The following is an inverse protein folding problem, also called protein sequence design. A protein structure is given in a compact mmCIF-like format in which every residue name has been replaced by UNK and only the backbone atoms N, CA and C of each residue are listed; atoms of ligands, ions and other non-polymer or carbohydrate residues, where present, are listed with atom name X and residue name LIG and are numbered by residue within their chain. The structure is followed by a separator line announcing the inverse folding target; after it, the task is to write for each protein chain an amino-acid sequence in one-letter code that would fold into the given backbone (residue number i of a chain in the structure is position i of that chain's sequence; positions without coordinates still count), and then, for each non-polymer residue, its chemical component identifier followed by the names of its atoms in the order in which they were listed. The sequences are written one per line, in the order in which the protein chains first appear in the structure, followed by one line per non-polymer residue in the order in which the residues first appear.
data_IF_050407206285
#
_entry.id   IF_050407206285
#
_cell.length_a   1.000
_cell.length_b   1.000
_cell.length_c   1.000
_cell.angle_alpha   90.00
_cell.angle_beta   90.00
_cell.angle_gamma   90.00
#
_symmetry.space_group_name_H-M   'P 1'
#
loop_
_entity.id
_entity.type
_entity.pdbx_description
1 polymer ?
#
# COMPACT_ATOMS: atom_id res chain seq x y z
N UNK A 1 -10.02 -18.67 -13.28
CA UNK A 1 -10.61 -18.46 -12.10
C UNK A 1 -10.91 -17.16 -12.37
N UNK A 2 -11.63 -16.68 -11.45
CA UNK A 2 -12.35 -15.22 -11.70
C UNK A 2 -11.43 -15.06 -10.24
N UNK A 3 -10.39 -14.36 -9.75
CA UNK A 3 -9.70 -13.76 -8.93
C UNK A 3 -9.94 -11.88 -8.52
N UNK A 4 -10.66 -12.12 -7.09
CA UNK A 4 -10.70 -10.30 -6.55
C UNK A 4 -9.25 -10.41 -5.43
N UNK A 5 -8.49 -9.15 -6.31
CA UNK A 5 -7.40 -8.80 -4.91
C UNK A 5 -7.99 -7.74 -3.96
N UNK A 6 -7.94 -8.03 -2.77
CA UNK A 6 -7.88 -7.23 -1.84
C UNK A 6 -6.77 -6.72 -1.36
N UNK A 7 -6.01 -4.96 -1.65
CA UNK A 7 -5.17 -4.64 -0.89
C UNK A 7 -5.57 -3.46 -0.23
N UNK A 8 -4.45 -2.42 -0.07
CA UNK A 8 -4.70 -1.28 0.59
C UNK A 8 -5.80 -0.53 -0.69
N UNK A 9 -6.65 0.84 -0.01
CA UNK A 9 -7.38 1.97 -0.91
C UNK A 9 -6.21 2.39 -1.51
N UNK A 10 -6.38 2.32 -3.28
CA UNK A 10 -5.77 2.86 -4.56
C UNK A 10 -5.98 4.46 -4.29
N UNK A 11 -4.45 5.00 -3.54
CA UNK A 11 -4.03 6.20 -3.24
C UNK A 11 -3.14 6.41 -4.11
N UNK A 12 -2.94 7.56 -4.30
CA UNK A 12 -1.63 8.66 -4.41
C UNK A 12 -0.20 7.99 -3.68
N UNK A 13 -0.01 6.55 -3.69
CA UNK A 13 1.30 6.09 -3.44
C UNK A 13 1.85 5.11 -4.52
N UNK A 14 2.90 5.51 -4.81
CA UNK A 14 3.82 4.65 -6.39
C UNK A 14 3.68 2.79 -5.74
N UNK A 15 4.19 2.74 -3.93
CA UNK A 15 4.21 1.36 -3.99
C UNK A 15 3.11 0.71 -3.53
N UNK A 16 1.86 1.03 -3.75
CA UNK A 16 0.61 0.80 -3.34
C UNK A 16 0.11 0.32 -4.89
N UNK A 17 0.02 0.99 -5.68
CA UNK A 17 0.08 1.03 -7.10
C UNK A 17 0.65 -0.25 -7.92
N UNK A 18 2.39 0.13 -7.59
CA UNK A 18 3.20 -0.97 -8.16
C UNK A 18 3.03 -2.30 -7.99
N UNK A 19 2.59 -2.52 -6.66
CA UNK A 19 2.55 -4.07 -5.82
C UNK A 19 1.43 -4.63 -6.10
N UNK A 20 -0.15 -3.63 -6.36
CA UNK A 20 -1.47 -4.42 -7.08
C UNK A 20 -1.13 -4.57 -8.25
N UNK A 21 -0.07 -3.97 -9.03
CA UNK A 21 -0.15 -3.75 -10.60
C UNK A 21 0.63 -5.11 -10.72
N UNK A 22 1.86 -5.42 -10.10
CA UNK A 22 2.94 -6.72 -9.91
C UNK A 22 2.03 -7.86 -9.48
N UNK A 23 0.87 -7.68 -8.67
CA UNK A 23 0.12 -8.87 -8.30
C UNK A 23 -0.86 -9.39 -9.50
N UNK A 24 -2.06 -8.67 -9.95
CA UNK A 24 -2.54 -8.50 -10.95
C UNK A 24 -1.77 -8.99 -12.18
N UNK A 25 -0.82 -8.23 -12.60
CA UNK A 25 -0.04 -8.84 -13.94
C UNK A 25 0.13 -10.46 -13.58
N UNK A 26 1.10 -10.63 -12.58
CA UNK A 26 1.28 -12.40 -12.09
C UNK A 26 0.29 -13.37 -12.14
N UNK A 27 -1.14 -13.24 -11.78
CA UNK A 27 -2.35 -13.65 -11.56
C UNK A 27 -2.79 -13.60 -12.69
N UNK A 28 -2.86 -12.81 -13.89
CA UNK A 28 -3.25 -13.03 -15.25
C UNK A 28 -2.11 -13.75 -16.42
N UNK A 29 -0.97 -13.53 -15.81
CA UNK A 29 0.01 -14.56 -16.68
C UNK A 29 0.01 -16.39 -15.90
N UNK A 30 -0.64 -16.28 -15.22
CA UNK A 30 -1.24 -17.86 -14.88
C UNK A 30 -2.24 -18.08 -15.45
N UNK A 31 -3.37 -17.63 -16.26
CA UNK A 31 -4.58 -17.62 -17.06
C UNK A 31 -6.21 -16.99 -16.31
N UNK A 32 -5.65 -16.49 -15.28
CA UNK A 32 -6.64 -16.10 -14.35
C UNK A 32 -7.82 -14.33 -14.72
N UNK A 33 -8.59 -14.39 -14.46
CA UNK A 33 -9.51 -13.05 -14.51
C UNK A 33 -9.20 -12.57 -12.96
N UNK A 34 -8.27 -11.42 -13.14
CA UNK A 34 -8.12 -10.58 -12.08
C UNK A 34 -9.25 -9.04 -11.88
N UNK A 35 -9.52 -8.93 -10.84
CA UNK A 35 -10.14 -7.24 -10.43
C UNK A 35 -9.57 -7.15 -8.85
N UNK A 36 -9.48 -5.68 -9.31
CA UNK A 36 -9.12 -5.69 -7.39
C UNK A 36 -10.40 -4.73 -7.29
N UNK A 37 -10.56 -5.54 -5.79
CA UNK A 37 -11.56 -4.51 -5.06
C UNK A 37 -11.11 -2.97 -4.53
N UNK A 38 -11.78 -2.20 -4.84
CA UNK A 38 -11.31 -0.93 -4.37
C UNK A 38 -11.86 -0.56 -3.02
N UNK A 39 -11.77 -1.32 -2.06
CA UNK A 39 -12.04 -0.86 -0.89
C UNK A 39 -12.06 0.36 -0.08
N UNK A 40 -12.44 1.44 -0.21
CA UNK A 40 -12.32 2.48 -0.12
C UNK A 40 -13.00 3.17 0.94
N UNK A 41 -11.56 3.82 1.79
CA UNK A 41 -12.29 4.60 3.06
C UNK A 41 -12.93 5.84 3.22
N UNK A 42 -14.01 6.49 3.44
CA UNK A 42 -13.70 7.81 3.68
C UNK A 42 -13.34 8.55 4.76
N UNK A 43 -13.28 7.61 5.92
CA UNK A 43 -12.67 7.98 7.15
C UNK A 43 -10.65 7.85 6.98
N UNK A 44 -10.49 7.47 6.20
CA UNK A 44 -9.06 7.37 5.86
C UNK A 44 -8.17 8.88 5.35
N UNK A 45 -8.84 9.51 4.92
CA UNK A 45 -8.64 11.09 4.90
C UNK A 45 -9.10 12.08 5.94
N UNK A 46 -10.18 11.31 6.45
CA UNK A 46 -10.29 12.44 7.88
C UNK A 46 -9.49 12.33 9.01
N UNK A 47 -9.40 13.19 9.53
CA UNK A 47 -8.33 13.44 10.58
C UNK A 47 -9.20 12.85 12.03
N UNK A 48 -8.17 11.84 12.86
CA UNK A 48 -9.17 10.96 13.84
C UNK A 48 -10.12 11.56 14.60
N UNK A 49 -11.41 10.77 14.39
CA UNK A 49 -12.29 11.72 15.19
C UNK A 49 -12.39 12.08 16.88
N UNK A 50 -11.46 11.73 17.69
CA UNK A 50 -11.66 12.22 18.83
C UNK A 50 -10.71 13.55 18.96
N UNK A 51 -11.65 14.34 18.40
CA UNK A 51 -11.04 15.52 18.06
C UNK A 51 -10.64 16.74 19.04
N UNK A 52 -11.31 16.44 19.52
CA UNK A 52 -11.25 18.31 20.97
C UNK A 52 -10.29 17.68 21.74
N UNK A 53 -9.71 16.92 22.03
CA UNK A 53 -8.82 16.74 23.38
C UNK A 53 -7.60 16.58 22.68
N UNK A 54 -7.52 16.17 21.46
CA UNK A 54 -6.39 15.78 20.07
C UNK A 54 -5.91 17.12 19.60
N UNK A 55 -7.02 18.08 19.30
CA UNK A 55 -6.98 19.10 18.59
C UNK A 55 -6.12 20.24 19.38
N UNK A 56 -6.60 20.21 20.92
CA UNK A 56 -6.04 21.48 21.89
C UNK A 56 -4.65 21.27 22.18
N UNK A 57 -4.33 19.64 22.19
CA UNK A 57 -3.21 18.92 22.46
C UNK A 57 -2.33 19.37 21.04
N UNK A 58 -2.73 18.88 19.65
CA UNK A 58 -1.91 19.63 18.56
C UNK A 58 -1.85 21.12 18.27
N UNK A 59 -3.15 21.71 18.68
CA UNK A 59 -3.28 23.26 18.95
C UNK A 59 -1.82 24.08 19.35
N UNK A 60 -1.59 23.83 20.84
CA UNK A 60 -0.48 23.45 21.79
C UNK A 60 0.93 23.26 21.25
N UNK A 61 0.74 22.12 20.92
CA UNK A 61 2.20 21.71 19.90
C UNK A 61 2.63 22.52 18.83
N UNK A 62 1.51 23.38 17.97
CA UNK A 62 1.66 23.50 17.19
C UNK A 62 2.21 24.93 16.80
N UNK A 63 1.21 25.67 18.11
CA UNK A 63 1.67 26.92 18.26
C UNK A 63 3.57 27.27 19.01
N UNK A 64 3.61 26.00 19.76
CA UNK A 64 5.15 26.09 20.17
C UNK A 64 6.07 25.74 18.83
N UNK A 65 5.74 24.99 18.02
CA UNK A 65 6.56 24.99 16.92
C UNK A 65 6.31 25.84 15.63
N UNK A 66 4.89 26.42 16.22
CA UNK A 66 5.11 27.68 14.75
C UNK A 66 6.14 28.90 15.45
N UNK A 67 6.05 29.25 16.61
CA UNK A 67 7.45 30.05 16.99
C UNK A 67 8.72 29.84 17.08
N UNK A 68 9.22 28.69 17.17
CA UNK A 68 9.67 28.23 16.67
C UNK A 68 10.64 27.27 15.60
N UNK A 69 9.54 26.87 14.24
CA UNK A 69 9.94 26.53 13.04
C UNK A 69 8.88 26.75 12.45
N UNK A 70 9.18 28.01 11.38
CA UNK A 70 8.03 27.98 10.55
C UNK A 70 8.29 26.81 9.87
N UNK A 71 7.37 25.71 9.86
CA UNK A 71 7.08 25.11 8.72
C UNK A 71 6.37 25.80 7.41
N UNK A 72 7.30 24.94 6.42
CA UNK A 72 6.59 25.20 4.92
C UNK A 72 5.94 24.30 4.68
N UNK A 73 4.92 23.63 5.85
CA UNK A 73 3.61 22.91 4.95
C UNK A 73 2.00 23.89 4.82
N UNK A 74 2.56 24.19 3.41
CA UNK A 74 1.34 24.87 2.71
C UNK A 74 0.38 23.06 2.61
N UNK A 75 -0.73 23.47 3.33
CA UNK A 75 -1.67 22.38 3.42
C UNK A 75 -2.66 22.68 1.57
N UNK A 76 -2.29 21.23 1.59
CA UNK A 76 -2.58 21.19 -0.39
C UNK A 76 -3.40 21.63 -0.12
N UNK A 77 -3.30 22.92 -1.39
CA UNK A 77 -4.82 23.27 -1.66
C UNK A 77 -6.21 22.18 -1.98
N UNK A 78 -7.09 21.75 -1.51
CA UNK A 78 -8.09 21.01 -2.20
C UNK A 78 -7.89 20.68 -4.07
N UNK A 79 -8.26 21.88 -4.27
CA UNK A 79 -8.33 22.44 -5.61
C UNK A 79 -7.38 22.12 -6.66
N UNK A 80 -5.36 21.78 -6.10
CA UNK A 80 -4.50 21.12 -6.37
C UNK A 80 -4.30 19.37 -6.42
N UNK A 81 -5.22 19.11 -5.23
CA UNK A 81 -5.48 17.63 -5.47
C UNK A 81 -5.44 17.46 -6.72
N UNK A 82 -6.85 17.25 -7.80
CA UNK A 82 -6.50 16.90 -9.08
C UNK A 82 -5.34 16.74 -9.91
N UNK A 83 -4.64 17.70 -9.54
CA UNK A 83 -3.45 18.12 -10.62
C UNK A 83 -2.43 16.90 -10.19
N UNK A 84 -2.22 16.96 -8.27
CA UNK A 84 -0.95 16.25 -8.23
C UNK A 84 -1.27 14.33 -8.24
N UNK A 85 -2.71 13.96 -8.55
CA UNK A 85 -3.10 12.56 -8.48
C UNK A 85 -3.45 12.57 -10.22
N UNK A 86 -3.58 13.42 -10.87
CA UNK A 86 -3.94 12.84 -12.29
C UNK A 86 -2.70 11.79 -13.04
N UNK A 87 -1.68 11.36 -12.24
CA UNK A 87 -0.80 10.84 -12.87
C UNK A 87 -0.94 9.37 -12.39
N UNK A 88 -1.47 8.95 -11.20
CA UNK A 88 -2.03 7.78 -10.11
C UNK A 88 -2.98 7.57 -10.89
N UNK A 89 -4.38 8.46 -11.07
CA UNK A 89 -5.51 7.97 -12.18
C UNK A 89 -5.27 7.49 -12.73
N UNK A 90 -4.24 8.30 -13.78
CA UNK A 90 -4.10 7.82 -14.88
C UNK A 90 -3.56 6.70 -14.94
N UNK A 91 -2.60 6.12 -14.49
CA UNK A 91 -1.69 5.10 -14.14
C UNK A 91 -2.96 3.81 -13.49
N UNK A 92 -3.67 4.17 -12.90
CA UNK A 92 -5.01 2.96 -12.38
C UNK A 92 -5.72 2.55 -13.37
N UNK A 93 -6.61 3.84 -14.21
CA UNK A 93 -7.05 3.56 -15.39
C UNK A 93 -6.64 2.70 -16.55
N UNK A 94 -5.27 3.00 -16.68
CA UNK A 94 -4.25 2.65 -18.21
C UNK A 94 -4.04 0.88 -17.60
N UNK A 95 -3.81 0.48 -16.18
CA UNK A 95 -2.98 -0.34 -15.87
C UNK A 95 -3.76 -1.66 -14.85
N UNK A 96 -4.73 -1.03 -14.24
CA UNK A 96 -5.62 -1.67 -13.72
C UNK A 96 -7.55 -2.42 -13.10
N UNK A 97 -7.13 -2.96 -13.01
CA UNK A 97 -8.61 -3.57 -12.69
C UNK A 97 -9.15 -3.27 -11.61
N UNK A 98 -9.81 -2.29 -12.09
CA UNK A 98 -10.65 -1.75 -10.39
C UNK A 98 -11.74 -1.83 -10.79
N UNK A 99 -12.20 -2.34 -9.49
CA UNK A 99 -13.70 -2.36 -9.31
C UNK A 99 -14.38 -0.73 -8.93
N UNK A 100 -15.61 -0.02 -8.97
CA UNK A 100 -16.23 0.71 -8.79
C UNK A 100 -15.30 0.73 -6.94
N UNK A 101 -15.74 2.27 -6.21
CA UNK A 101 -15.05 1.87 -5.16
C UNK A 101 -16.15 2.10 -4.08
N UNK A 102 -15.42 0.74 -3.02
CA UNK A 102 -16.64 0.11 -2.12
C UNK A 102 -16.35 0.55 -0.57
N UNK A 103 -17.32 1.31 -0.52
CA UNK A 103 -17.23 2.09 0.74
C UNK A 103 -17.61 1.55 2.40
N UNK A 104 -17.98 0.04 1.87
CA UNK A 104 -18.50 -0.29 3.57
C UNK A 104 -18.58 -2.15 3.18
N UNK A 105 -18.19 -2.72 3.88
CA UNK A 105 -18.64 -4.30 4.04
C UNK A 105 -19.87 -4.60 3.36
N UNK A 106 -21.01 -3.73 3.56
CA UNK A 106 -21.85 -4.37 3.32
C UNK A 106 -22.16 -4.05 1.62
N UNK A 107 -21.02 -3.11 0.82
CA UNK A 107 -20.77 -3.18 -0.13
C UNK A 107 -20.11 -3.97 -0.73
N UNK A 108 -19.38 -4.59 -0.39
CA UNK A 108 -18.21 -5.24 -0.42
C UNK A 108 -19.32 -6.68 -0.93
N UNK A 109 -20.16 -7.00 0.14
CA UNK A 109 -20.74 -8.26 -0.04
C UNK A 109 -21.76 -8.35 -0.93
N UNK A 110 -22.57 -7.30 -1.20
CA UNK A 110 -23.16 -6.98 -2.09
C UNK A 110 -22.54 -7.16 -3.40
N UNK A 111 -21.66 -6.42 -3.75
CA UNK A 111 -20.55 -6.54 -5.08
C UNK A 111 -20.16 -8.22 -5.27
N UNK A 112 -19.29 -8.54 -4.57
CA UNK A 112 -19.22 -9.96 -4.07
C UNK A 112 -20.29 -11.18 -4.23
N UNK A 113 -21.42 -10.43 -3.74
CA UNK A 113 -22.16 -11.75 -4.34
C UNK A 113 -23.13 -11.49 -5.61
N UNK A 114 -22.99 -10.47 -6.56
CA UNK A 114 -23.36 -10.62 -7.79
C UNK A 114 -22.40 -10.42 -9.04
N UNK A 115 -21.33 -10.37 -8.47
CA UNK A 115 -20.12 -10.60 -9.42
C UNK A 115 -19.45 -12.28 -8.66
N UNK A 116 -19.43 -13.31 -8.77
CA UNK A 116 -19.32 -14.50 -8.28
C UNK A 116 -17.63 -14.71 -8.52
N UNK A 117 -16.71 -14.71 -7.37
CA UNK A 117 -14.95 -15.05 -7.26
C UNK A 117 -15.30 -16.40 -7.54
N UNK A 118 -14.29 -16.88 -7.99
CA UNK A 118 -13.78 -18.48 -7.39
C UNK A 118 -12.53 -18.19 -6.20
N UNK A 119 -11.69 -17.12 -6.37
CA UNK A 119 -11.26 -16.96 -5.13
C UNK A 119 -10.65 -15.24 -4.70
N UNK A 120 -10.65 -15.45 -3.58
CA UNK A 120 -9.63 -14.11 -3.41
C UNK A 120 -8.53 -14.07 -2.70
N UNK A 121 -7.70 -12.94 -2.86
CA UNK A 121 -5.97 -12.67 -2.35
C UNK A 121 -6.06 -11.19 -1.60
N UNK A 122 -5.86 -11.80 -0.74
CA UNK A 122 -5.03 -10.52 -0.15
C UNK A 122 -3.92 -9.73 0.40
N UNK A 123 -3.50 -8.72 -0.29
CA UNK A 123 -2.27 -8.12 0.15
C UNK A 123 -1.80 -7.62 -1.71
N UNK A 124 -0.71 -7.54 -1.83
CA UNK A 124 0.30 -6.72 -0.65
C UNK A 124 0.21 -6.06 0.28
N UNK A 125 0.78 -5.11 0.92
CA UNK A 125 1.16 -4.07 1.54
C UNK A 125 0.34 -3.84 2.82
N UNK A 126 0.15 -3.16 3.44
CA UNK A 126 0.18 -3.40 4.88
C UNK A 126 -1.41 -3.55 5.67
N UNK A 127 -2.00 -4.36 4.85
CA UNK A 127 -3.15 -4.59 4.80
C UNK A 127 -3.91 -5.38 6.09
N UNK A 128 -3.15 -5.81 6.70
CA UNK A 128 -3.62 -6.41 8.31
C UNK A 128 -2.64 -5.53 9.82
N UNK A 129 -2.18 -4.13 9.34
CA UNK A 129 -1.83 -3.14 9.87
C UNK A 129 -3.39 -2.66 10.21
N UNK A 130 -3.78 -2.58 12.01
CA UNK A 130 -5.21 -1.73 12.19
C UNK A 130 -5.27 -0.23 12.19
N UNK A 131 -3.98 0.09 12.33
CA UNK A 131 -3.91 1.34 12.54
C UNK A 131 -4.39 1.99 10.76
N UNK A 132 -4.32 1.44 9.94
CA UNK A 132 -4.53 1.41 8.27
C UNK A 132 -5.81 1.20 7.97
N UNK A 133 -6.12 0.29 8.52
CA UNK A 133 -7.57 -0.16 8.44
C UNK A 133 -8.61 0.12 10.01
N UNK A 134 -9.09 0.94 9.71
CA UNK A 134 -10.07 0.87 11.06
C UNK A 134 -11.58 -0.05 11.03
N UNK A 135 -12.18 -0.08 11.91
CA UNK A 135 -13.71 -0.64 11.98
C UNK A 135 -13.55 -1.68 11.26
N UNK A 136 -14.69 -1.86 10.64
CA UNK A 136 -15.08 -3.30 9.62
C UNK A 136 -13.73 -3.44 8.07
N UNK A 137 -12.98 -2.26 7.75
CA UNK A 137 -12.19 -2.60 6.72
C UNK A 137 -10.91 -3.72 7.41
N UNK A 138 -10.87 -3.53 9.05
CA UNK A 138 -10.01 -4.42 9.35
C UNK A 138 -10.23 -5.76 8.64
N UNK A 139 -11.69 -6.13 9.40
CA UNK A 139 -12.34 -7.15 8.81
C UNK A 139 -12.25 -7.41 8.10
N UNK A 140 -12.72 -6.58 6.54
CA UNK A 140 -12.61 -6.56 5.12
C UNK A 140 -11.40 -7.48 5.33
N UNK A 141 -10.28 -6.99 5.35
CA UNK A 141 -8.82 -7.47 4.97
C UNK A 141 -8.76 -9.21 5.59
N UNK A 142 -9.67 -9.38 6.32
CA UNK A 142 -9.54 -10.76 6.16
C UNK A 142 -10.61 -11.97 6.22
N UNK A 143 -10.93 -10.98 4.82
CA UNK A 143 -12.23 -11.44 4.07
C UNK A 143 -13.51 -12.06 4.49
N UNK A 144 -13.85 -10.92 5.68
CA UNK A 144 -15.34 -11.17 6.71
C UNK A 144 -16.35 -10.74 5.58
N UNK A 145 -16.42 -9.95 4.51
CA UNK A 145 -17.26 -9.88 3.38
C UNK A 145 -17.65 -11.38 2.78
N UNK A 146 -16.87 -12.42 3.01
CA UNK A 146 -17.15 -13.56 1.81
C UNK A 146 -17.24 -14.66 2.94
N UNK A 147 -17.94 -14.15 4.26
CA UNK A 147 -18.62 -15.22 5.32
C UNK A 147 -19.86 -16.25 4.41
N UNK A 148 -19.80 -17.34 4.54
CA UNK A 148 -20.29 -18.26 3.19
C UNK A 148 -20.43 -18.55 1.96
N UNK A 149 -19.26 -17.97 1.33
CA UNK A 149 -18.93 -18.22 0.33
C UNK A 149 -18.02 -19.12 0.19
N UNK A 150 -18.27 -20.28 -1.17
CA UNK A 150 -17.54 -21.20 -1.17
C UNK A 150 -16.57 -20.63 -2.25
N UNK A 151 -15.14 -20.03 -2.07
CA UNK A 151 -14.44 -19.24 -2.60
C UNK A 151 -12.84 -19.79 -1.76
N UNK A 152 -12.07 -19.74 -2.48
CA UNK A 152 -10.99 -19.81 -2.04
C UNK A 152 -10.28 -18.72 -1.37
N UNK A 153 -9.51 -18.54 -0.30
CA UNK A 153 -9.05 -17.60 0.04
C UNK A 153 -7.72 -17.48 0.90
N UNK A 154 -6.84 -16.44 0.49
CA UNK A 154 -5.27 -16.54 0.16
C UNK A 154 -4.78 -15.34 0.24
N UNK A 155 -3.57 -15.13 1.27
CA UNK A 155 -3.33 -14.11 1.35
C UNK A 155 -1.64 -13.73 0.47
N UNK A 156 -1.02 -12.92 -0.11
CA UNK A 156 0.29 -13.14 -0.94
C UNK A 156 0.73 -11.70 -0.67
N UNK A 157 1.81 -12.01 0.28
CA UNK A 157 2.91 -10.84 1.00
C UNK A 157 2.10 -9.75 1.79
N UNK A 158 1.19 -10.42 2.24
CA UNK A 158 0.15 -9.69 3.44
C UNK A 158 1.12 -9.16 4.43
N UNK A 159 1.24 -7.47 5.08
CA UNK A 159 2.02 -7.09 6.00
C UNK A 159 1.36 -6.88 6.96
N UNK A 160 2.15 -6.73 8.26
CA UNK A 160 1.45 -6.26 9.40
C UNK A 160 1.78 -4.90 9.70
N UNK A 161 3.12 -4.32 8.63
CA UNK A 161 3.82 -3.34 8.44
C UNK A 161 4.60 -2.38 9.81
N UNK A 162 4.88 -4.07 10.84
CA UNK A 162 5.37 -3.83 12.44
C UNK A 162 5.87 -5.14 12.87
N UNK A 163 6.70 -5.06 13.73
CA UNK A 163 7.22 -6.50 14.33
C UNK A 163 6.33 -6.97 15.78
N UNK A 164 5.41 -5.79 15.76
CA UNK A 164 4.92 -6.36 17.20
C UNK A 164 3.14 -6.33 16.92
N UNK A 165 2.75 -6.91 17.86
CA UNK A 165 0.92 -6.75 18.00
C UNK A 165 0.56 -5.95 18.29
N UNK A 166 -0.58 -5.00 17.29
CA UNK A 166 -1.06 -3.81 17.43
C UNK A 166 -2.61 -3.74 17.86
N UNK A 167 -3.07 -5.32 18.01
CA UNK A 167 -4.77 -5.67 18.10
C UNK A 167 -4.87 -5.66 18.90
N UNK A 168 -6.21 -5.05 19.43
CA UNK A 168 -6.86 -5.25 20.66
C UNK A 168 -7.28 -6.52 20.98
N UNK A 169 -7.80 -7.40 22.24
CA UNK A 169 -8.10 -8.35 22.51
C UNK A 169 -9.12 -9.29 21.57
N UNK A 170 -10.42 -8.19 21.00
CA UNK A 170 -11.66 -8.46 20.46
C UNK A 170 -11.20 -8.38 18.75
N UNK A 171 -10.56 -7.65 18.16
CA UNK A 171 -9.60 -7.34 16.96
C UNK A 171 -9.11 -8.94 16.99
N UNK A 172 -8.20 -9.24 17.70
CA UNK A 172 -7.09 -10.51 17.60
C UNK A 172 -8.55 -12.05 18.13
N UNK A 173 -9.50 -12.07 19.21
CA UNK A 173 -10.44 -13.01 18.77
C UNK A 173 -10.73 -13.04 17.14
N UNK A 174 -11.88 -12.09 16.72
CA UNK A 174 -12.20 -11.97 15.39
C UNK A 174 -11.17 -11.90 14.15
N UNK A 175 -10.00 -11.68 14.07
CA UNK A 175 -9.12 -11.76 13.22
C UNK A 175 -8.78 -13.20 13.42
N UNK A 176 -8.47 -13.77 14.01
CA UNK A 176 -7.72 -15.16 14.36
C UNK A 176 -9.12 -16.34 13.57
N UNK A 177 -10.32 -16.17 14.16
CA UNK A 177 -10.86 -17.01 13.57
C UNK A 177 -11.52 -17.04 12.29
N UNK A 178 -11.50 -15.48 11.54
CA UNK A 178 -10.85 -15.40 10.19
C UNK A 178 -9.58 -16.24 9.32
N UNK A 179 -8.69 -15.49 9.77
CA UNK A 179 -7.66 -15.92 9.44
C UNK A 179 -7.82 -17.41 9.20
N UNK A 180 -7.65 -18.59 9.95
CA UNK A 180 -8.61 -19.83 10.34
C UNK A 180 -9.28 -20.58 8.83
N UNK A 181 -9.94 -19.76 8.17
CA UNK A 181 -10.69 -19.99 6.94
C UNK A 181 -9.58 -19.51 5.71
N UNK A 182 -8.37 -19.21 5.79
CA UNK A 182 -7.14 -19.18 4.52
C UNK A 182 -6.94 -20.56 4.51
N UNK A 183 -7.08 -20.77 3.15
CA UNK A 183 -6.75 -22.27 2.51
C UNK A 183 -5.15 -21.64 2.33
N UNK A 184 -4.05 -20.71 2.47
CA UNK A 184 -2.72 -20.16 2.68
C UNK A 184 -2.95 -18.80 2.72
N UNK A 185 -1.52 -18.45 3.94
CA UNK A 185 -1.41 -17.64 4.13
C UNK A 185 0.00 -16.96 3.65
N UNK A 186 0.57 -16.19 2.92
CA UNK A 186 2.09 -15.65 3.25
C UNK A 186 2.08 -14.06 3.82
N UNK A 187 3.31 -13.67 4.05
CA UNK A 187 3.25 -12.61 4.56
C UNK A 187 4.95 -11.93 4.18
N UNK A 188 5.13 -10.98 3.91
CA UNK A 188 5.79 -10.10 3.55
C UNK A 188 7.25 -10.38 4.37
N UNK A 189 6.92 -9.68 5.64
CA UNK A 189 8.18 -9.72 6.54
C UNK A 189 7.99 -11.35 7.47
N UNK A 190 9.61 -11.86 7.43
CA UNK A 190 9.65 -13.01 8.54
C UNK A 190 9.03 -12.54 10.03
N UNK A 191 9.12 -11.32 10.39
CA UNK A 191 8.15 -10.78 11.81
C UNK A 191 6.91 -11.49 11.63
N UNK A 192 6.08 -11.49 10.40
CA UNK A 192 4.57 -11.37 10.11
C UNK A 192 4.50 -13.09 10.32
N UNK A 193 5.31 -13.88 10.33
CA UNK A 193 5.43 -15.24 10.23
C UNK A 193 4.85 -15.76 11.56
N UNK A 194 5.45 -15.12 12.61
CA UNK A 194 5.91 -14.94 14.07
C UNK A 194 4.33 -14.66 14.65
N UNK A 195 3.83 -13.30 13.97
CA UNK A 195 2.95 -13.02 14.49
C UNK A 195 1.65 -13.94 14.18
N UNK A 196 1.40 -14.23 13.42
CA UNK A 196 0.66 -15.22 12.47
C UNK A 196 0.28 -16.56 13.63
N UNK A 197 1.37 -17.07 13.84
CA UNK A 197 2.03 -18.53 14.86
C UNK A 197 1.13 -17.92 15.75
N UNK A 198 1.82 -16.46 16.10
CA UNK A 198 1.65 -16.58 17.95
C UNK A 198 0.30 -15.53 18.31
N UNK A 199 -0.48 -14.92 17.82
CA UNK A 199 -1.50 -14.59 17.87
C UNK A 199 -3.20 -14.28 17.06
N UNK A 200 -2.26 -15.06 15.73
CA UNK A 200 -3.88 -16.00 14.84
C UNK A 200 -3.97 -17.51 15.21
N UNK A 201 -2.38 -17.86 15.39
CA UNK A 201 -2.79 -19.47 15.65
C UNK A 201 -2.86 -19.78 14.25
N UNK A 202 -2.57 -19.14 12.88
CA UNK A 202 -2.57 -19.87 12.20
C UNK A 202 -0.79 -20.08 11.18
N UNK A 203 -0.35 -20.74 10.54
CA UNK A 203 0.90 -21.12 9.98
C UNK A 203 1.39 -20.30 8.82
N UNK A 204 1.96 -19.45 8.41
CA UNK A 204 2.31 -18.52 6.96
C UNK A 204 3.31 -18.59 6.92
N UNK A 205 3.90 -18.03 5.63
CA UNK A 205 5.12 -18.52 4.77
C UNK A 205 5.50 -16.49 4.49
N UNK A 206 6.96 -16.46 4.92
CA UNK A 206 7.64 -15.22 4.26
C UNK A 206 7.87 -15.35 2.44
N UNK A 207 7.01 -14.72 2.17
CA UNK A 207 7.48 -14.39 0.51
C UNK A 207 7.90 -12.82 0.24
N UNK A 208 8.10 -12.53 -0.96
CA UNK A 208 8.37 -11.33 -1.84
C UNK A 208 7.89 -10.67 -1.70
N UNK A 209 7.89 -9.01 -1.67
CA UNK A 209 6.65 -8.07 -2.15
C UNK A 209 6.47 -8.21 -3.86
N UNK A 210 5.26 -8.66 -4.21
CA UNK A 210 5.07 -8.88 -5.62
C UNK A 210 5.48 -7.98 -6.19
N UNK A 211 6.01 -6.69 -6.21
CA UNK A 211 6.87 -6.43 -7.21
C UNK A 211 8.34 -6.98 -7.74
N UNK A 212 8.77 -8.14 -7.04
CA UNK A 212 9.83 -8.74 -7.14
C UNK A 212 9.21 -9.86 -8.08
N UNK A 213 8.60 -10.05 -8.29
CA UNK A 213 7.86 -11.13 -9.42
C UNK A 213 7.43 -10.76 -10.66
N UNK A 214 7.75 -9.66 -11.52
CA UNK A 214 7.83 -8.75 -12.88
C UNK A 214 9.18 -9.04 -13.02
N UNK A 215 9.72 -8.94 -13.95
CA UNK A 215 10.63 -8.42 -14.84
C UNK A 215 11.00 -7.12 -15.09
N UNK A 216 12.04 -6.81 -15.08
CA UNK A 216 12.72 -5.17 -15.19
C UNK A 216 11.67 -4.77 -16.59
N UNK A 217 11.68 -5.53 -17.63
CA UNK A 217 11.07 -5.29 -18.66
C UNK A 217 9.49 -5.15 -19.05
N UNK A 218 8.48 -5.51 -17.55
CA UNK A 218 7.32 -5.12 -17.39
C UNK A 218 7.42 -3.75 -16.90
N UNK A 219 7.89 -3.43 -15.57
CA UNK A 219 8.21 -2.02 -15.82
C UNK A 219 9.10 -0.96 -16.52
N UNK A 220 9.70 -1.45 -17.37
CA UNK A 220 10.01 -0.79 -18.90
C UNK A 220 8.81 -0.19 -19.53
N UNK A 221 7.72 -0.94 -19.51
CA UNK A 221 6.72 -0.80 -20.53
C UNK A 221 5.75 0.51 -19.75
N UNK A 222 5.85 0.30 -18.51
CA UNK A 222 4.80 1.15 -18.18
C UNK A 222 5.57 3.00 -18.15
N UNK A 223 6.87 2.89 -18.15
CA UNK A 223 8.08 4.23 -17.79
C UNK A 223 7.81 4.86 -19.68
N UNK A 224 7.31 4.28 -20.73
CA UNK A 224 6.71 4.96 -21.81
C UNK A 224 7.91 5.63 -22.38
N UNK A 225 7.95 6.34 -23.83
CA UNK A 225 8.99 6.58 -24.36
C UNK A 225 9.53 7.82 -23.97
N UNK A 226 9.33 8.87 -22.86
CA UNK A 226 9.39 9.79 -22.47
C UNK A 226 10.77 10.14 -21.90
N UNK A 227 11.40 8.56 -21.65
CA UNK A 227 12.93 9.43 -21.04
C UNK A 227 13.33 9.83 -22.15
N UNK A 228 13.73 10.69 -22.69
CA UNK A 228 14.32 11.96 -23.09
C UNK A 228 16.51 11.61 -22.59
N UNK A 229 16.78 11.04 -23.71
CA UNK A 229 18.10 10.92 -23.86
C UNK A 229 19.00 12.10 -23.14
N UNK A 230 18.58 12.64 -22.06
CA UNK A 230 19.03 14.04 -21.61
C UNK A 230 19.55 13.71 -20.24
N UNK A 231 19.04 12.70 -19.95
CA UNK A 231 19.27 12.46 -18.11
C UNK A 231 21.01 11.69 -18.13
N UNK A 232 21.68 13.20 -18.14
CA UNK A 232 23.25 12.73 -17.62
C UNK A 232 23.18 13.01 -16.41
N UNK A 233 22.79 12.06 -15.52
CA UNK A 233 22.20 12.53 -13.74
C UNK A 233 22.31 10.97 -13.47
N UNK A 234 22.85 10.92 -12.03
CA UNK A 234 23.02 9.54 -11.57
C UNK A 234 21.35 9.51 -10.53
N UNK A 235 20.82 8.69 -10.23
CA UNK A 235 19.68 8.05 -9.78
C UNK A 235 19.73 8.47 -8.06
N UNK A 236 19.41 8.95 -7.20
CA UNK A 236 19.68 9.94 -6.23
C UNK A 236 18.70 9.17 -5.36
N UNK A 237 18.68 8.05 -4.52
CA UNK A 237 16.90 7.14 -3.61
C UNK A 237 17.69 7.82 -2.35
N UNK A 238 17.00 8.78 -1.96
CA UNK A 238 16.32 9.64 -0.74
C UNK A 238 15.51 8.21 0.33
N UNK A 239 16.21 7.69 0.97
CA UNK A 239 14.95 6.73 2.27
C UNK A 239 14.80 7.33 3.26
N UNK A 240 13.81 7.76 4.12
CA UNK A 240 13.59 8.69 5.31
C UNK A 240 12.71 7.79 6.03
N UNK A 241 13.18 7.20 7.04
CA UNK A 241 12.37 6.10 7.80
C UNK A 241 11.30 6.98 8.36
N UNK A 242 10.82 8.04 8.39
CA UNK A 242 9.25 8.38 9.00
C UNK A 242 9.08 9.62 8.35
N UNK A 243 9.44 9.79 6.93
CA UNK A 243 9.05 11.25 5.79
C UNK A 243 9.43 10.47 4.62
N UNK A 244 8.34 9.73 3.51
CA UNK A 244 8.61 9.56 2.20
C UNK A 244 8.53 10.71 1.41
N UNK A 245 9.27 11.55 1.20
CA UNK A 245 9.68 12.50 0.18
C UNK A 245 10.32 12.16 -1.20
N UNK A 246 10.22 11.99 -2.14
CA UNK A 246 10.69 11.60 -3.72
C UNK A 246 10.52 12.72 -3.91
N UNK A 247 12.14 13.41 -4.12
CA UNK A 247 12.17 15.03 -4.72
C UNK A 247 12.50 14.17 -5.95
N UNK A 248 12.42 14.23 -7.30
CA UNK A 248 13.16 14.36 -8.74
C UNK A 248 13.17 15.33 -9.10
N UNK A 249 14.29 16.73 -8.63
CA UNK A 249 14.41 17.44 -9.54
C UNK A 249 15.66 18.38 -9.09
N UNK A 250 16.63 18.77 -9.90
CA UNK A 250 18.06 19.50 -9.56
C UNK A 250 18.11 20.88 -8.94
N UNK A 251 16.93 20.95 -8.34
CA UNK A 251 16.69 22.31 -7.77
C UNK A 251 16.47 22.04 -6.30
N UNK A 252 16.69 20.78 -5.44
CA UNK A 252 16.38 20.73 -4.07
C UNK A 252 17.48 20.48 -3.29
N UNK A 253 18.71 20.33 -3.77
CA UNK A 253 20.12 20.72 -2.70
C UNK A 253 20.46 21.66 -2.18
N UNK A 254 18.98 22.49 -1.42
CA UNK A 254 19.59 23.86 -1.02
C UNK A 254 18.59 24.06 0.27
N UNK A 255 18.70 22.87 1.89
CA UNK A 255 18.12 23.26 3.02
C UNK A 255 18.27 22.01 3.35
N UNK A 256 19.34 21.36 4.42
CA UNK A 256 19.46 21.04 5.94
C UNK A 256 20.80 20.47 5.73
N UNK A 257 21.37 21.32 6.67
CA UNK A 257 23.16 20.91 7.18
C UNK A 257 23.38 19.35 8.04
N UNK A 258 22.09 18.77 8.06
CA UNK A 258 21.61 17.45 8.58
C UNK A 258 22.51 16.57 7.84
N UNK A 259 21.99 16.21 6.46
CA UNK A 259 22.20 15.14 5.61
C UNK A 259 23.44 14.61 5.07
N UNK A 260 24.57 14.14 4.82
CA UNK A 260 25.41 13.59 3.93
C UNK A 260 25.27 13.01 2.93
N UNK A 261 25.09 13.65 1.58
CA UNK A 261 25.14 12.98 0.49
C UNK A 261 25.69 11.80 0.23
N UNK A 262 25.22 10.64 0.10
CA UNK A 262 26.21 9.29 -0.26
C UNK A 262 26.56 9.59 -1.74
N UNK A 263 27.26 9.93 -2.14
CA UNK A 263 28.02 9.65 -3.52
C UNK A 263 28.44 8.63 -4.08
N UNK A 264 27.65 7.95 -5.17
CA UNK A 264 27.88 6.37 -4.99
C UNK A 264 28.74 6.65 -6.34
N UNK A 265 29.84 6.10 -6.29
CA UNK A 265 30.88 6.59 -8.36
C UNK A 265 30.12 5.69 -9.06
N UNK A 266 29.91 6.33 -10.40
CA UNK A 266 29.18 5.60 -11.57
C UNK A 266 30.06 4.89 -12.01
N UNK A 267 30.14 3.42 -12.17
CA UNK A 267 30.88 2.64 -12.57
C UNK A 267 31.13 2.96 -13.99
N UNK A 268 32.91 3.37 -13.87
CA UNK A 268 33.45 3.61 -15.36
C UNK A 268 33.63 2.24 -16.09
N UNK A 269 32.93 2.36 -17.39
CA UNK A 269 33.37 1.42 -18.11
C UNK A 269 35.02 1.47 -18.88
N UNK A 270 35.23 -0.21 -18.11
CA UNK A 270 36.70 0.18 -18.48
C UNK A 270 36.78 -0.33 -20.32
N UNK A 271 37.06 0.37 -20.87
CA UNK A 271 37.68 0.61 -22.37
C UNK A 271 38.77 -0.59 -22.47
N UNK A 272 38.77 -2.03 -22.93
CA UNK A 272 39.85 -2.41 -23.21
C UNK A 272 40.42 -2.00 -24.63
N UNK A 273 41.67 -1.39 -24.47
CA UNK A 273 42.91 -1.40 -25.31
C UNK A 273 43.36 -2.72 -25.87
#
# INVERSE_FOLDING_TARGET
MRIGILTQSMAANYGCNLQAYALQTSLERLGHEVEILDRWDECANMPHRNHIINKLRRFFKDCVKFILLRPIYHAIDEKKRPYFWQHFLRFQKENLHLTKKLRSSTEMKAYTSQYRFDAYVVGSDQVWRPTYNLGDKLFDMYLAFADGQQVKRLSYAASFGVDKWEYSDDQTRICSELAKQFDAISVREKSGVKLCADNLGVDAIHVLDPTMLLDPSDYNKLIGKQISDKTTGGVILLYFGFISTVIANDRLCRADHRFKALHLPTARTRKHI
#
